data_IF_246697680195
#
_entry.id   IF_246697680195
#
_cell.length_a   1.000
_cell.length_b   1.000
_cell.length_c   1.000
_cell.angle_alpha   90.00
_cell.angle_beta   90.00
_cell.angle_gamma   90.00
#
_symmetry.space_group_name_H-M   'P 1'
#
loop_
_entity.id
_entity.type
_entity.pdbx_description
1 polymer ?
#
# COMPACT_ATOMS: atom_id res chain seq x y z
N UNK A 1 2.39 12.96 -24.31
CA UNK A 1 1.27 12.76 -23.58
C UNK A 1 1.54 11.35 -22.86
N UNK A 2 1.74 12.58 -21.59
CA UNK A 2 1.91 11.73 -20.06
C UNK A 2 0.68 10.24 -19.91
N UNK A 3 1.21 9.24 -19.81
CA UNK A 3 0.44 8.19 -19.76
C UNK A 3 -0.31 8.59 -18.39
N UNK A 4 -1.74 8.92 -18.24
CA UNK A 4 -2.44 9.26 -17.22
C UNK A 4 -2.47 7.61 -16.13
N UNK A 5 -1.20 7.18 -15.65
CA UNK A 5 -1.48 6.43 -14.87
C UNK A 5 -3.07 4.97 -14.31
N UNK A 6 -3.77 5.08 -15.12
CA UNK A 6 -5.11 4.68 -14.69
C UNK A 6 -5.73 3.84 -13.26
N UNK A 7 -4.33 3.59 -12.50
CA UNK A 7 -4.31 3.39 -11.03
C UNK A 7 -4.16 4.38 -10.17
N UNK A 8 -3.00 5.48 -10.66
CA UNK A 8 -2.76 6.30 -9.89
C UNK A 8 -3.97 7.48 -9.27
N UNK A 9 -4.55 7.14 -8.06
CA UNK A 9 -5.48 8.18 -7.41
C UNK A 9 -4.73 9.00 -6.30
N UNK A 10 -6.17 10.18 -6.04
CA UNK A 10 -5.26 10.77 -4.87
C UNK A 10 -4.77 10.07 -3.60
N UNK A 11 -5.64 8.95 -3.65
CA UNK A 11 -5.06 8.14 -1.91
C UNK A 11 -3.30 7.86 -2.38
N UNK A 12 -3.30 8.17 -3.55
CA UNK A 12 -1.79 7.42 -3.71
C UNK A 12 -0.78 8.55 -3.74
N UNK A 13 -1.14 9.71 -3.27
CA UNK A 13 -0.21 10.87 -3.08
C UNK A 13 -0.61 11.31 -1.31
N UNK A 14 -1.67 11.06 -0.67
CA UNK A 14 -2.04 10.91 0.50
C UNK A 14 -1.47 9.89 1.54
N UNK A 15 -0.81 8.73 0.97
CA UNK A 15 -0.29 7.85 1.66
C UNK A 15 1.41 7.10 1.31
N UNK A 16 1.68 7.99 0.25
CA UNK A 16 2.64 7.97 -0.11
C UNK A 16 2.97 6.60 -0.99
N UNK A 17 2.58 5.59 -1.29
CA UNK A 17 2.40 4.35 -1.75
C UNK A 17 2.40 4.94 -3.73
N UNK A 18 2.74 3.64 -4.28
CA UNK A 18 2.49 3.61 -5.70
C UNK A 18 1.59 3.33 -6.48
N UNK A 19 1.07 2.51 -5.59
CA UNK A 19 -0.42 1.76 -6.17
C UNK A 19 -1.63 1.92 -5.25
N UNK A 20 -2.61 1.77 -5.58
CA UNK A 20 -3.63 2.17 -4.41
C UNK A 20 -4.23 1.20 -3.74
N UNK A 21 -3.50 -0.13 -3.24
CA UNK A 21 -3.73 -1.28 -2.69
C UNK A 21 -3.36 -1.08 -1.33
N UNK A 22 -4.01 -1.67 -0.48
CA UNK A 22 -3.80 -1.55 0.87
C UNK A 22 -4.07 -3.12 1.22
N UNK A 23 -3.38 -3.19 2.15
CA UNK A 23 -2.98 -4.61 3.27
C UNK A 23 -3.76 -4.31 4.15
N UNK A 24 -5.40 -4.74 4.52
CA UNK A 24 -6.05 -3.94 5.34
C UNK A 24 -5.82 -4.78 6.64
N UNK A 25 -6.14 -3.98 8.15
CA UNK A 25 -5.62 -4.99 9.22
C UNK A 25 -6.15 -6.38 9.31
N UNK A 26 -5.35 -7.20 9.99
CA UNK A 26 -5.14 -8.32 10.12
C UNK A 26 -4.81 -8.56 11.26
N UNK A 27 -4.96 -8.91 12.11
CA UNK A 27 -4.56 -8.77 14.16
C UNK A 27 -3.58 -10.06 14.08
N UNK A 28 -3.87 -11.24 13.55
CA UNK A 28 -2.70 -11.79 13.79
C UNK A 28 -1.65 -12.50 12.63
N UNK A 29 -2.20 -12.01 11.69
CA UNK A 29 -1.46 -11.76 9.74
C UNK A 29 -0.56 -10.87 9.15
N UNK A 30 -1.01 -9.90 10.21
CA UNK A 30 0.32 -8.24 9.21
C UNK A 30 0.53 -7.98 10.05
N UNK A 31 1.74 -9.11 10.33
CA UNK A 31 3.08 -8.80 11.25
C UNK A 31 4.10 -8.28 10.27
N UNK A 32 5.21 -8.13 10.69
CA UNK A 32 6.24 -6.63 10.22
C UNK A 32 6.87 -7.43 8.94
N UNK A 33 6.68 -8.56 8.50
CA UNK A 33 7.37 -9.26 7.03
C UNK A 33 6.47 -8.89 6.35
N UNK A 34 5.07 -8.97 6.40
CA UNK A 34 3.88 -8.85 5.52
C UNK A 34 3.58 -6.93 5.23
N UNK A 35 3.73 -6.43 6.23
CA UNK A 35 4.13 -4.94 5.96
C UNK A 35 4.94 -4.37 5.12
N UNK A 36 6.30 -5.00 5.35
CA UNK A 36 7.59 -4.21 5.01
C UNK A 36 7.11 -5.08 3.32
N UNK A 37 6.70 -6.36 3.12
CA UNK A 37 6.51 -7.12 1.90
C UNK A 37 5.66 -6.09 0.85
N UNK A 38 4.42 -6.17 1.44
CA UNK A 38 3.25 -4.56 0.87
C UNK A 38 4.28 -3.60 0.41
N UNK A 39 4.95 -2.58 1.47
CA UNK A 39 5.48 -1.44 1.40
C UNK A 39 6.18 -1.67 0.09
N UNK A 40 7.27 -2.41 0.17
CA UNK A 40 8.27 -2.57 -0.92
C UNK A 40 7.62 -3.10 -2.17
N UNK A 41 6.20 -3.85 -2.19
CA UNK A 41 5.67 -4.02 -3.35
C UNK A 41 4.97 -2.60 -4.41
N UNK A 42 4.97 -1.77 -3.29
CA UNK A 42 4.51 -0.43 -3.72
C UNK A 42 2.85 0.09 -3.39
N UNK A 43 2.22 -0.98 -2.45
CA UNK A 43 1.29 -0.69 -2.00
C UNK A 43 1.12 -0.34 -0.42
N UNK A 44 0.15 0.22 0.79
CA UNK A 44 0.09 0.76 1.49
C UNK A 44 -0.46 -0.59 2.93
N UNK A 45 0.34 -1.06 3.78
CA UNK A 45 0.36 -1.66 4.88
C UNK A 45 0.15 -1.33 6.45
N UNK A 46 -0.57 -2.30 7.31
CA UNK A 46 -1.07 -1.85 8.56
C UNK A 46 -0.20 -2.93 9.10
N UNK A 47 0.68 -2.21 10.24
CA UNK A 47 1.55 -2.95 11.70
C UNK A 47 0.02 -3.77 12.18
N UNK A 48 -0.05 -4.91 12.42
CA UNK A 48 -0.81 -5.71 13.47
C UNK A 48 0.11 -5.67 14.71
N UNK A 49 -0.20 -5.07 15.85
CA UNK A 49 0.10 -4.61 17.21
C UNK A 49 -0.52 -5.49 18.20
#
# INVERSE_FOLDING_TARGET
MSEVNALRTPLCDLLGCRYPIIQTAMGWVAGSDLVAATTNAGGFGFLAG
#
